data_IF_723504338482
#
_entry.id   IF_723504338482
#
_cell.length_a   1.000
_cell.length_b   1.000
_cell.length_c   1.000
_cell.angle_alpha   90.00
_cell.angle_beta   90.00
_cell.angle_gamma   90.00
#
_symmetry.space_group_name_H-M   'P 1'
#
loop_
_entity.id
_entity.type
_entity.pdbx_description
1 polymer ?
#
# COMPACT_ATOMS: atom_id res chain seq x y z
N UNK A 1 13.13 -47.24 9.51
CA UNK A 1 13.40 -47.08 7.97
C UNK A 1 13.08 -45.36 7.73
N UNK A 2 13.84 -44.51 6.78
CA UNK A 2 13.82 -42.97 6.71
C UNK A 2 12.37 -43.41 5.73
N UNK A 3 11.81 -42.90 5.76
CA UNK A 3 11.08 -42.41 4.29
C UNK A 3 11.28 -42.21 3.40
N UNK A 4 10.90 -42.59 1.90
CA UNK A 4 11.42 -42.38 1.10
C UNK A 4 11.78 -41.10 0.39
N UNK A 5 12.42 -39.83 -0.42
CA UNK A 5 12.48 -38.68 -1.17
C UNK A 5 11.15 -38.10 -1.55
N UNK A 6 10.06 -39.25 -1.76
CA UNK A 6 8.95 -39.34 -2.81
C UNK A 6 7.94 -39.22 -1.68
N UNK A 7 8.01 -40.02 -0.65
CA UNK A 7 7.46 -39.88 0.40
C UNK A 7 7.36 -39.25 1.38
N UNK A 8 8.44 -38.51 1.95
CA UNK A 8 8.78 -37.28 2.33
C UNK A 8 8.64 -35.90 1.63
N UNK A 9 8.62 -35.94 0.19
CA UNK A 9 7.53 -35.11 -0.46
C UNK A 9 6.26 -35.06 -0.39
N UNK A 10 5.69 -35.99 -0.83
CA UNK A 10 3.82 -36.16 -0.66
C UNK A 10 3.75 -35.52 0.69
N UNK A 11 4.09 -35.85 1.69
CA UNK A 11 4.05 -35.81 3.09
C UNK A 11 4.11 -34.36 3.48
N UNK A 12 5.24 -33.89 2.50
CA UNK A 12 5.60 -31.83 3.07
C UNK A 12 4.32 -31.46 3.23
N UNK A 13 3.26 -31.36 1.91
CA UNK A 13 2.93 -30.28 1.78
C UNK A 13 1.89 -30.50 2.67
N UNK A 14 1.20 -31.37 3.22
CA UNK A 14 0.24 -31.56 4.06
C UNK A 14 0.69 -31.17 5.59
N UNK A 15 1.65 -31.41 6.30
CA UNK A 15 2.15 -31.37 7.24
C UNK A 15 2.18 -29.99 8.46
N UNK A 16 1.09 -30.13 9.25
CA UNK A 16 0.55 -28.96 10.02
C UNK A 16 1.45 -28.06 10.86
N UNK A 17 2.72 -27.31 9.90
CA UNK A 17 3.95 -26.89 10.52
C UNK A 17 3.20 -25.44 11.39
N UNK A 18 2.22 -24.80 10.86
CA UNK A 18 1.46 -23.48 11.27
C UNK A 18 1.05 -24.12 12.74
N UNK A 19 1.37 -22.92 13.79
CA UNK A 19 0.37 -22.41 14.99
C UNK A 19 -0.96 -21.60 14.76
N UNK A 20 -1.80 -21.78 14.92
CA UNK A 20 -3.14 -20.99 14.64
C UNK A 20 -2.77 -19.22 15.12
N UNK A 21 -2.11 -19.52 16.10
CA UNK A 21 -2.02 -18.07 16.74
C UNK A 21 -0.76 -17.48 16.01
N UNK A 22 0.11 -18.01 14.87
CA UNK A 22 0.72 -16.96 14.61
C UNK A 22 0.15 -16.46 13.04
N UNK A 23 -0.58 -18.02 13.07
CA UNK A 23 -1.24 -17.33 11.46
C UNK A 23 -2.24 -16.31 12.00
N UNK A 24 -3.52 -15.93 13.32
CA UNK A 24 -3.89 -15.05 13.44
C UNK A 24 -3.41 -14.01 14.00
N UNK A 25 -1.97 -13.75 14.40
CA UNK A 25 -1.80 -12.14 14.72
C UNK A 25 -1.12 -11.99 13.25
N UNK A 26 -0.25 -13.02 12.35
CA UNK A 26 0.47 -12.47 11.03
C UNK A 26 -1.10 -11.49 10.14
N UNK A 27 -2.21 -12.56 10.93
CA UNK A 27 -3.50 -12.05 9.49
C UNK A 27 -3.68 -10.67 10.25
N UNK A 28 -3.53 -10.24 11.56
CA UNK A 28 -3.98 -8.60 12.24
C UNK A 28 -2.99 -7.93 11.57
N UNK A 29 -1.58 -8.38 11.37
CA UNK A 29 -0.45 -7.38 11.68
C UNK A 29 -0.16 -6.43 10.29
N UNK A 30 0.13 -8.24 9.33
CA UNK A 30 0.15 -7.89 7.99
C UNK A 30 -1.19 -7.66 6.94
N UNK A 31 -2.20 -7.66 7.41
CA UNK A 31 -3.69 -7.31 6.63
C UNK A 31 -3.68 -5.64 7.00
N UNK A 32 -3.32 -5.29 8.49
CA UNK A 32 -3.14 -3.75 9.11
C UNK A 32 -2.25 -2.89 8.70
N UNK A 33 -0.91 -3.67 8.01
CA UNK A 33 0.33 -2.93 7.83
C UNK A 33 -0.02 -2.57 6.67
N UNK A 34 -1.02 -3.97 5.25
CA UNK A 34 -0.96 -3.27 4.20
C UNK A 34 -2.04 -2.88 4.29
N UNK A 35 -3.44 -2.19 4.93
CA UNK A 35 -4.26 -1.27 4.71
C UNK A 35 -3.61 0.12 4.92
N UNK A 36 -2.90 -0.01 5.32
CA UNK A 36 -1.58 1.77 5.66
C UNK A 36 -1.07 1.83 4.44
N UNK A 37 -0.51 1.02 4.21
CA UNK A 37 0.40 1.12 2.82
C UNK A 37 -0.69 1.17 1.30
N UNK A 38 -1.90 0.46 1.12
CA UNK A 38 -2.48 0.56 0.01
C UNK A 38 -3.42 1.90 0.15
N UNK A 39 -3.64 2.52 1.94
CA UNK A 39 -3.95 3.90 2.23
C UNK A 39 -3.32 4.85 1.84
N UNK A 40 -2.05 4.75 1.93
CA UNK A 40 -0.81 5.69 1.24
C UNK A 40 -1.19 5.85 -0.63
N UNK A 41 -1.27 4.98 -0.48
CA UNK A 41 -1.64 4.55 -2.44
C UNK A 41 -2.98 5.27 -3.30
N UNK A 42 -3.93 5.95 -2.12
CA UNK A 42 -4.90 6.64 -2.49
C UNK A 42 -4.45 7.96 -3.01
N UNK A 43 -3.38 9.00 -2.73
CA UNK A 43 -3.04 10.23 -2.85
C UNK A 43 -2.12 10.32 -4.19
N UNK A 44 -1.88 8.47 -4.96
CA UNK A 44 -1.91 8.29 -6.28
C UNK A 44 -2.60 7.99 -7.18
N UNK A 45 -3.73 7.42 -7.06
CA UNK A 45 -4.74 6.81 -7.80
C UNK A 45 -5.38 8.08 -8.50
N UNK A 46 -4.90 9.21 -7.97
CA UNK A 46 -5.42 10.51 -9.23
C UNK A 46 -4.64 11.00 -10.72
N UNK A 47 -3.66 10.35 -10.19
CA UNK A 47 -2.04 10.33 -11.22
C UNK A 47 -2.44 9.35 -12.22
N UNK A 48 -3.81 8.62 -12.44
CA UNK A 48 -3.61 7.44 -13.38
C UNK A 48 -4.17 8.09 -14.82
N UNK A 49 -2.90 7.62 -15.85
CA UNK A 49 -3.68 7.96 -17.24
C UNK A 49 -2.68 9.49 -17.61
N UNK A 50 -2.39 10.56 -16.14
CA UNK A 50 -1.84 11.52 -16.07
C UNK A 50 -0.71 12.03 -17.43
N UNK A 51 -0.64 13.11 -18.24
CA UNK A 51 0.47 13.07 -19.29
C UNK A 51 1.07 11.86 -19.65
N UNK A 52 0.47 10.87 -20.17
CA UNK A 52 0.83 9.53 -20.53
C UNK A 52 1.41 8.68 -19.62
N UNK A 53 1.96 9.42 -18.90
CA UNK A 53 2.61 8.66 -17.41
C UNK A 53 0.99 7.37 -16.93
N UNK A 54 2.14 6.46 -16.41
CA UNK A 54 1.25 5.91 -15.35
C UNK A 54 0.38 5.19 -15.95
N UNK A 55 0.21 3.98 -16.78
CA UNK A 55 -0.27 3.42 -18.11
C UNK A 55 0.06 2.21 -17.47
N UNK A 56 -0.93 1.13 -18.23
CA UNK A 56 -0.91 -0.37 -17.84
C UNK A 56 0.33 -0.63 -18.38
N UNK A 57 1.22 -2.04 -17.45
CA UNK A 57 2.05 -2.68 -17.91
C UNK A 57 2.31 -3.22 -18.85
N UNK A 58 1.27 -3.59 -19.52
CA UNK A 58 0.97 -4.91 -21.28
C UNK A 58 -0.15 -4.20 -21.60
N UNK A 59 0.59 -3.23 -22.50
CA UNK A 59 -0.26 -2.69 -23.81
C UNK A 59 0.67 -3.39 -25.13
N UNK A 60 -0.76 -3.93 -25.90
CA UNK A 60 -2.28 -3.37 -26.02
C UNK A 60 -3.30 -4.61 -25.24
N UNK A 61 -2.13 -5.30 -25.17
CA UNK A 61 -3.13 -6.53 -24.63
C UNK A 61 -4.12 -7.03 -23.34
N UNK A 62 -3.49 -6.28 -22.13
CA UNK A 62 -4.33 -5.67 -21.06
C UNK A 62 -5.42 -4.72 -21.32
N UNK A 63 -5.28 -3.74 -22.14
CA UNK A 63 -6.27 -2.74 -22.41
C UNK A 63 -7.38 -3.03 -23.53
N UNK A 64 -7.07 -4.46 -24.33
CA UNK A 64 -7.86 -5.01 -25.18
C UNK A 64 -8.90 -5.87 -24.22
N UNK A 65 -8.48 -6.52 -22.70
CA UNK A 65 -9.13 -7.44 -22.12
C UNK A 65 -10.66 -6.71 -21.53
N UNK A 66 -9.70 -5.48 -20.60
CA UNK A 66 -10.48 -4.88 -20.11
C UNK A 66 -10.78 -3.07 -20.11
N UNK A 67 -11.36 -2.25 -20.26
CA UNK A 67 -11.24 -0.72 -20.60
C UNK A 67 -9.55 -0.27 -19.36
N UNK A 68 -8.84 0.33 -20.10
CA UNK A 68 -8.16 0.97 -18.98
C UNK A 68 -8.75 1.84 -17.78
N UNK A 69 -9.07 1.51 -16.79
CA UNK A 69 -9.34 1.99 -15.70
C UNK A 69 -9.80 3.74 -15.63
N UNK A 70 -10.22 4.50 -15.36
CA UNK A 70 -10.44 6.43 -14.78
C UNK A 70 -9.13 6.13 -14.13
N UNK A 71 -9.16 7.87 -13.52
CA UNK A 71 -8.38 7.89 -12.15
C UNK A 71 -9.08 7.78 -11.45
N UNK A 72 -10.56 7.80 -11.05
CA UNK A 72 -11.53 7.86 -10.50
C UNK A 72 -11.82 6.22 -10.50
N UNK A 73 -11.81 5.07 -11.35
CA UNK A 73 -11.52 3.63 -11.28
C UNK A 73 -10.35 3.31 -10.55
N UNK A 74 -9.48 3.85 -10.84
CA UNK A 74 -7.81 3.84 -9.65
C UNK A 74 -8.15 3.82 -8.07
N UNK A 75 -8.83 4.97 -8.14
CA UNK A 75 -9.06 5.64 -6.53
C UNK A 75 -10.17 4.18 -5.97
N UNK A 76 -11.32 4.19 -6.67
CA UNK A 76 -12.24 2.76 -6.38
C UNK A 76 -11.15 1.54 -5.81
N UNK A 77 -10.31 0.91 -7.25
CA UNK A 77 -10.21 -0.09 -6.74
C UNK A 77 -9.15 -0.03 -5.54
N UNK A 78 -8.34 1.13 -5.40
CA UNK A 78 -7.17 1.32 -4.55
C UNK A 78 -7.78 1.89 -3.07
N UNK A 79 -9.02 1.91 -2.46
CA UNK A 79 -9.80 1.96 -1.64
C UNK A 79 -10.43 0.53 -0.92
N UNK A 80 -10.87 -0.04 -2.12
CA UNK A 80 -11.52 -1.10 -2.05
C UNK A 80 -10.29 -2.22 -2.09
N UNK A 81 -8.99 -2.23 -1.74
CA UNK A 81 -8.23 -2.92 -1.65
C UNK A 81 -7.82 -2.91 -0.09
N UNK A 82 -7.80 -1.24 0.28
CA UNK A 82 -7.62 -1.18 1.64
C UNK A 82 -8.16 -1.41 2.84
N UNK A 83 -9.79 -1.44 1.89
CA UNK A 83 -10.90 -1.95 2.98
C UNK A 83 -10.70 -3.97 3.21
N UNK A 84 -10.14 -4.37 1.65
CA UNK A 84 -10.65 -5.73 1.96
C UNK A 84 -9.43 -6.24 2.99
N UNK A 85 -8.20 -5.52 2.93
CA UNK A 85 -7.12 -5.13 4.29
C UNK A 85 -7.74 -5.17 5.31
N UNK A 86 -8.00 -4.14 5.50
CA UNK A 86 -8.87 -4.19 6.81
C UNK A 86 -9.02 -5.04 7.90
N UNK A 87 -10.24 -5.30 6.82
CA UNK A 87 -11.74 -6.54 6.93
C UNK A 87 -10.42 -7.84 6.91
N UNK A 88 -9.44 -8.17 6.58
CA UNK A 88 -8.99 -9.63 6.56
C UNK A 88 -8.32 -9.57 8.01
N UNK A 89 -7.52 -8.01 8.48
CA UNK A 89 -6.96 -7.95 9.58
C UNK A 89 -8.22 -7.72 10.79
N UNK A 90 -9.59 -7.71 10.32
CA UNK A 90 -10.43 -7.87 11.39
C UNK A 90 -11.15 -8.90 11.56
N UNK A 91 -11.23 -9.99 10.88
CA UNK A 91 -11.52 -11.79 11.11
C UNK A 91 -12.78 -11.91 9.94
N UNK A 92 -12.31 -11.18 8.45
CA UNK A 92 -13.27 -11.52 7.26
C UNK A 92 -12.76 -12.72 7.07
N UNK A 93 -13.60 -13.47 6.27
CA UNK A 93 -13.32 -14.58 5.73
C UNK A 93 -12.52 -14.60 4.29
N UNK A 94 -11.05 -15.39 4.15
CA UNK A 94 -10.19 -15.52 3.41
C UNK A 94 -11.05 -16.26 2.06
N UNK A 95 -11.93 -17.09 1.96
CA UNK A 95 -12.44 -17.51 0.65
C UNK A 95 -12.95 -16.45 0.13
N UNK A 96 -13.47 -15.52 0.86
CA UNK A 96 -14.09 -14.30 -0.17
C UNK A 96 -13.01 -13.04 -0.80
N UNK A 97 -12.39 -12.74 0.97
CA UNK A 97 -11.83 -11.24 0.86
C UNK A 97 -10.74 -11.35 0.35
N UNK A 98 -9.90 -12.49 0.28
CA UNK A 98 -8.87 -12.77 -0.33
C UNK A 98 -8.58 -12.49 -1.76
N UNK A 99 -9.22 -13.60 -2.54
CA UNK A 99 -9.00 -13.45 -3.51
C UNK A 99 -9.48 -12.10 -4.03
N UNK A 100 -10.77 -11.66 -3.58
CA UNK A 100 -11.35 -10.50 -4.05
C UNK A 100 -9.71 -9.21 -3.75
N UNK A 101 -9.14 -9.47 -3.04
CA UNK A 101 -8.30 -8.52 -2.49
C UNK A 101 -7.14 -9.00 -3.39
N UNK A 102 -6.83 -9.97 -3.99
CA UNK A 102 -5.54 -10.18 -4.76
C UNK A 102 -6.13 -9.60 -6.16
N UNK A 103 -6.92 -9.45 -6.61
CA UNK A 103 -7.66 -9.17 -7.93
C UNK A 103 -7.43 -7.49 -7.80
N UNK A 104 -7.91 -7.04 -6.89
CA UNK A 104 -8.35 -5.17 -6.57
C UNK A 104 -6.33 -4.92 -6.83
N UNK A 105 -5.41 -5.76 -6.02
CA UNK A 105 -4.13 -5.11 -5.93
C UNK A 105 -3.20 -5.55 -7.46
N UNK A 106 -3.70 -7.04 -7.96
CA UNK A 106 -3.71 -7.25 -8.81
C UNK A 106 -3.52 -6.21 -10.16
N UNK A 107 -4.97 -5.65 -10.38
CA UNK A 107 -5.51 -4.47 -11.13
C UNK A 107 -4.74 -3.50 -11.12
N UNK A 108 -4.67 -2.74 -9.75
CA UNK A 108 -3.99 -1.73 -9.40
C UNK A 108 -2.66 -1.57 -9.31
N UNK A 109 -1.68 -2.50 -9.39
CA UNK A 109 -0.42 -2.94 -9.76
C UNK A 109 -0.21 -2.84 -10.99
N UNK A 110 -1.26 -3.65 -12.07
CA UNK A 110 -1.01 -4.26 -12.72
C UNK A 110 -1.06 -3.10 -14.18
N UNK A 111 -2.72 -1.82 -13.61
CA UNK A 111 -2.86 -1.16 -14.72
C UNK A 111 -2.26 -0.07 -14.84
N UNK A 112 -1.75 -0.05 -13.07
CA UNK A 112 -1.10 1.63 -13.09
C UNK A 112 0.52 1.52 -12.36
N UNK A 113 1.32 2.37 -12.74
CA UNK A 113 2.41 2.53 -11.96
C UNK A 113 2.12 3.55 -10.74
N UNK A 114 1.55 3.37 -10.25
CA UNK A 114 0.92 4.71 -9.23
C UNK A 114 2.51 4.78 -8.06
N UNK A 115 2.98 3.96 -8.08
CA UNK A 115 4.33 3.92 -7.10
C UNK A 115 5.45 3.10 -8.06
N UNK A 116 6.99 3.33 -7.94
CA UNK A 116 7.98 2.41 -8.58
C UNK A 116 8.28 1.65 -7.62
N UNK A 117 7.48 1.30 -6.44
CA UNK A 117 7.88 0.11 -5.56
C UNK A 117 7.75 -1.03 -5.89
N UNK A 118 8.95 -1.47 -5.94
CA UNK A 118 8.66 -3.57 -6.15
C UNK A 118 8.36 -3.85 -5.29
N UNK A 119 7.89 -3.85 -4.11
CA UNK A 119 6.88 -4.35 -3.20
C UNK A 119 6.03 -4.41 -3.23
N UNK A 120 5.02 -4.07 -3.84
CA UNK A 120 3.45 -3.82 -4.58
C UNK A 120 3.33 -5.31 -5.48
N UNK A 121 4.75 -5.93 -5.93
CA UNK A 121 4.40 -6.97 -6.56
C UNK A 121 4.57 -8.19 -5.99
N UNK A 122 5.71 -8.08 -4.87
CA UNK A 122 5.60 -9.14 -4.08
C UNK A 122 4.16 -9.36 -3.10
N UNK A 123 3.16 -8.07 -2.74
CA UNK A 123 2.54 -8.37 -2.16
C UNK A 123 1.29 -8.74 -2.89
N UNK A 124 1.18 -8.25 -4.93
CA UNK A 124 0.32 -9.16 -5.55
C UNK A 124 0.27 -10.69 -5.04
N UNK A 125 1.98 -11.62 -5.25
CA UNK A 125 2.54 -12.74 -5.75
C UNK A 125 1.44 -13.28 -3.83
N UNK A 126 2.39 -12.91 -2.89
CA UNK A 126 1.70 -13.51 -2.02
C UNK A 126 0.38 -13.43 -1.59
N UNK A 127 -0.77 -12.32 -1.99
CA UNK A 127 -2.30 -12.67 -1.57
C UNK A 127 -2.63 -13.74 -2.94
N UNK A 128 -1.97 -13.46 -3.44
CA UNK A 128 -2.25 -14.71 -4.82
C UNK A 128 -2.08 -15.79 -4.63
N UNK A 129 -1.35 -16.49 -3.76
CA UNK A 129 -0.83 -17.52 -3.27
C UNK A 129 -1.50 -17.83 -2.42
N UNK A 130 -1.93 -17.18 -1.14
CA UNK A 130 -2.73 -17.33 -0.21
C UNK A 130 -4.42 -17.70 -0.80
N UNK A 131 -4.29 -16.86 -1.64
CA UNK A 131 -6.20 -17.10 -2.49
C UNK A 131 -6.03 -18.33 -2.65
N UNK A 132 -5.34 -18.94 -3.59
CA UNK A 132 -5.44 -20.15 -3.87
C UNK A 132 -5.29 -20.86 -3.12
N UNK A 133 -4.90 -21.44 -1.99
CA UNK A 133 -4.86 -21.92 -0.49
C UNK A 133 -6.18 -21.78 -0.40
N UNK A 134 -6.87 -21.06 0.05
CA UNK A 134 -8.35 -20.99 0.55
C UNK A 134 -9.22 -21.42 -0.30
N UNK A 135 -8.91 -20.57 -1.68
CA UNK A 135 -10.37 -21.30 -2.31
C UNK A 135 -9.67 -23.09 -3.15
N UNK A 136 -8.75 -23.89 -3.03
CA UNK A 136 -8.65 -24.96 -3.62
C UNK A 136 -8.94 -26.16 -2.60
N UNK A 137 -9.09 -26.06 -1.18
CA UNK A 137 -9.46 -26.99 -0.54
C UNK A 137 -10.49 -26.96 0.40
N UNK A 138 -11.46 -27.93 0.61
CA UNK A 138 -12.57 -28.18 0.60
C UNK A 138 -13.02 -28.22 2.46
N UNK A 139 -11.82 -28.23 3.17
CA UNK A 139 -11.44 -27.97 4.46
C UNK A 139 -11.42 -26.15 4.70
N UNK A 140 -10.26 -25.65 4.11
CA UNK A 140 -10.62 -24.40 4.07
C UNK A 140 -11.96 -23.49 3.09
N UNK A 141 -12.63 -24.29 2.47
CA UNK A 141 -14.21 -23.61 2.27
C UNK A 141 -15.33 -23.53 3.41
N UNK A 142 -14.97 -24.81 4.11
CA UNK A 142 -15.53 -25.06 5.19
C UNK A 142 -15.73 -24.34 6.65
N UNK A 143 -14.35 -23.78 7.15
CA UNK A 143 -13.93 -23.18 8.37
C UNK A 143 -12.70 -21.72 8.13
N UNK A 144 -12.73 -21.67 6.83
CA UNK A 144 -12.24 -20.42 6.72
C UNK A 144 -11.19 -19.79 6.83
N UNK A 145 -10.13 -21.18 6.90
CA UNK A 145 -8.54 -21.24 7.24
C UNK A 145 -8.08 -21.49 6.27
N UNK A 146 -6.48 -20.83 6.37
CA UNK A 146 -5.53 -21.33 4.78
C UNK A 146 -5.14 -22.98 5.18
N UNK A 147 -4.77 -23.75 3.96
CA UNK A 147 -4.43 -24.88 4.05
C UNK A 147 -2.96 -24.74 4.69
N UNK A 148 -2.32 -26.21 4.89
CA UNK A 148 -0.90 -26.19 5.70
C UNK A 148 0.32 -25.81 4.23
N UNK A 149 -0.44 -26.36 2.89
CA UNK A 149 0.45 -26.33 1.95
C UNK A 149 0.38 -24.69 1.18
N UNK A 150 -0.74 -24.06 1.04
CA UNK A 150 -0.70 -22.52 1.14
C UNK A 150 -0.11 -21.76 1.85
N UNK A 151 0.52 -21.84 3.65
CA UNK A 151 1.52 -21.51 4.09
C UNK A 151 2.83 -21.44 3.74
N UNK A 152 3.00 -23.20 3.76
CA UNK A 152 4.59 -23.40 2.57
C UNK A 152 4.37 -22.70 1.21
N UNK A 153 3.48 -22.34 0.75
CA UNK A 153 3.83 -21.64 -0.54
C UNK A 153 4.27 -19.73 -0.41
N UNK A 154 3.76 -19.64 0.79
CA UNK A 154 3.98 -17.90 1.41
C UNK A 154 5.66 -18.33 1.47
N UNK A 155 5.70 -19.14 2.58
CA UNK A 155 6.99 -19.03 2.67
C UNK A 155 7.96 -19.48 1.74
N UNK A 156 7.54 -20.05 0.69
CA UNK A 156 8.54 -20.70 -0.53
C UNK A 156 8.85 -18.92 -1.30
N UNK A 157 7.66 -18.42 -1.25
CA UNK A 157 7.76 -16.80 -2.24
C UNK A 157 8.28 -15.83 -1.58
N UNK A 158 8.62 -15.83 0.08
CA UNK A 158 9.01 -15.32 0.76
C UNK A 158 10.64 -15.63 0.61
N UNK A 159 10.85 -16.29 0.85
CA UNK A 159 12.50 -17.29 0.45
C UNK A 159 13.40 -16.85 -0.89
N UNK A 160 11.72 -17.20 -1.57
CA UNK A 160 12.37 -16.58 -3.24
C UNK A 160 12.93 -14.87 -3.52
N UNK A 161 11.59 -14.13 -2.72
CA UNK A 161 12.36 -13.13 -2.41
C UNK A 161 13.71 -12.68 -2.29
N UNK A 162 13.66 -13.39 -0.84
CA UNK A 162 15.26 -13.19 -0.33
C UNK A 162 16.26 -13.48 -0.76
N UNK A 163 16.27 -14.62 -1.94
CA UNK A 163 17.05 -15.13 -2.87
C UNK A 163 17.24 -14.35 -4.32
N UNK A 164 15.97 -13.67 -4.49
CA UNK A 164 16.32 -12.53 -5.66
C UNK A 164 17.05 -11.20 -5.22
N UNK A 165 17.02 -10.99 -3.84
CA UNK A 165 17.16 -9.33 -3.28
C UNK A 165 18.70 -9.59 -3.15
N UNK A 166 19.02 -10.91 -2.70
CA UNK A 166 20.82 -10.85 -2.32
C UNK A 166 21.33 -11.45 -4.32
N UNK A 167 20.65 -11.58 -4.85
CA UNK A 167 21.22 -11.71 -6.39
C UNK A 167 21.21 -10.25 -6.94
N UNK A 168 20.25 -9.65 -6.98
CA UNK A 168 20.24 -8.77 -7.50
C UNK A 168 21.44 -7.51 -6.91
N UNK A 169 21.94 -7.88 -5.73
CA UNK A 169 22.90 -6.88 -5.00
C UNK A 169 24.34 -7.48 -5.38
N UNK A 170 24.37 -8.64 -6.16
CA UNK A 170 25.72 -8.90 -6.86
C UNK A 170 26.31 -7.77 -7.48
N UNK A 171 25.68 -6.76 -8.13
CA UNK A 171 26.26 -5.90 -8.96
C UNK A 171 27.59 -4.86 -8.38
N UNK A 172 28.44 -4.47 -9.00
CA UNK A 172 29.77 -3.95 -8.71
C UNK A 172 29.36 -2.91 -8.04
N UNK A 173 28.63 -1.89 -8.23
CA UNK A 173 27.98 -0.43 -7.32
C UNK A 173 27.58 -0.74 -6.07
N UNK A 174 26.88 -2.10 -5.55
CA UNK A 174 26.33 -2.55 -4.83
C UNK A 174 27.23 -2.76 -3.68
N UNK A 175 28.37 -4.12 -4.15
CA UNK A 175 29.06 -4.44 -3.37
C UNK A 175 29.87 -3.44 -3.37
N UNK A 176 30.63 -2.32 -3.84
CA UNK A 176 31.74 -1.66 -3.39
C UNK A 176 31.43 -0.48 -1.96
N UNK A 177 29.70 -0.84 -2.47
CA UNK A 177 28.94 0.31 -1.19
C UNK A 177 28.54 1.52 -1.89
N UNK A 178 28.80 1.97 -2.97
CA UNK A 178 28.49 3.44 -3.50
C UNK A 178 26.40 3.52 -3.37
N UNK A 179 26.44 2.03 -4.24
CA UNK A 179 24.71 2.01 -4.17
C UNK A 179 24.35 2.59 -2.42
N UNK A 180 24.43 1.81 -1.30
CA UNK A 180 24.27 2.16 0.13
C UNK A 180 24.44 3.24 0.60
N UNK A 181 25.51 3.86 0.40
CA UNK A 181 26.27 4.81 0.77
C UNK A 181 25.12 6.20 0.48
N UNK A 182 24.93 5.99 -1.04
CA UNK A 182 23.77 7.43 -2.02
C UNK A 182 22.37 7.24 -1.05
N UNK A 183 22.19 6.04 -0.40
CA UNK A 183 20.43 5.93 0.38
C UNK A 183 20.82 6.12 1.83
N UNK A 184 21.87 6.21 2.63
CA UNK A 184 21.79 6.60 3.55
C UNK A 184 21.73 8.41 4.12
N UNK A 185 20.33 8.36 4.64
CA UNK A 185 19.78 9.93 5.11
C UNK A 185 20.54 10.10 6.58
N UNK A 186 20.69 9.35 7.35
CA UNK A 186 20.76 9.88 8.46
C UNK A 186 22.34 9.99 9.06
N UNK A 187 22.54 11.15 10.35
CA UNK A 187 23.60 11.87 10.58
C UNK A 187 24.45 10.52 11.54
N UNK A 188 23.37 9.89 12.68
CA UNK A 188 24.27 8.99 13.03
C UNK A 188 24.71 8.29 12.64
N UNK A 189 24.32 7.73 11.37
CA UNK A 189 25.00 6.59 10.38
C UNK A 189 26.54 6.80 10.55
N UNK A 190 26.50 8.14 9.22
CA UNK A 190 27.35 8.77 8.93
C UNK A 190 28.39 8.44 10.34
N UNK A 191 28.37 9.13 11.36
CA UNK A 191 28.86 9.29 12.82
C UNK A 191 29.54 8.19 12.92
N UNK A 192 28.19 6.67 12.73
CA UNK A 192 29.56 5.61 12.88
C UNK A 192 29.88 4.64 12.17
N UNK A 193 30.23 5.28 10.73
CA UNK A 193 31.10 4.77 9.68
C UNK A 193 32.26 5.84 9.83
N UNK A 194 32.25 7.40 10.20
CA UNK A 194 33.18 7.89 10.55
C UNK A 194 34.50 6.99 11.63
N UNK A 195 33.37 6.62 12.87
CA UNK A 195 34.37 5.78 13.66
C UNK A 195 34.67 4.90 13.35
N UNK A 196 34.40 4.43 13.07
CA UNK A 196 34.77 2.70 12.70
C UNK A 196 35.34 2.65 11.12
N UNK A 197 36.08 3.61 10.72
CA UNK A 197 36.45 4.21 9.48
C UNK A 197 38.09 4.53 10.19
N UNK A 198 37.95 5.27 11.15
CA UNK A 198 39.26 5.64 11.78
C UNK A 198 39.75 4.73 12.76
N UNK A 199 38.92 3.58 13.28
CA UNK A 199 38.79 2.53 14.23
C UNK A 199 39.91 1.71 13.58
N UNK A 200 39.71 1.64 12.25
CA UNK A 200 39.83 0.11 11.53
C UNK A 200 40.96 0.84 10.58
N UNK A 201 41.60 2.11 10.08
CA UNK A 201 42.38 2.72 9.98
C UNK A 201 41.96 2.51 8.11
N UNK A 202 40.66 2.14 7.77
CA UNK A 202 40.09 2.26 6.65
C UNK A 202 39.41 3.20 6.16
N UNK A 203 39.03 3.31 4.73
CA UNK A 203 38.72 4.57 4.21
C UNK A 203 36.82 3.94 4.37
N UNK A 204 35.92 5.63 4.73
CA UNK A 204 34.72 5.39 5.26
C UNK A 204 34.33 4.34 4.40
N UNK A 205 34.05 4.79 2.68
CA UNK A 205 33.54 3.96 2.02
C UNK A 205 33.69 2.28 2.03
N UNK A 206 34.75 1.81 2.39
CA UNK A 206 35.17 0.57 2.77
C UNK A 206 34.36 -0.25 4.07
N UNK A 207 34.15 0.73 4.64
CA UNK A 207 32.96 0.36 5.98
C UNK A 207 31.34 0.10 5.50
N UNK A 208 31.28 1.04 4.63
CA UNK A 208 30.31 1.18 3.73
C UNK A 208 29.85 -0.33 2.96
N UNK A 209 31.05 -0.65 2.31
CA UNK A 209 31.25 -1.67 1.45
C UNK A 209 30.88 -3.10 2.15
N UNK A 210 31.84 -3.54 3.61
CA UNK A 210 31.81 -4.00 4.15
C UNK A 210 30.17 -5.09 4.69
N UNK A 211 29.31 -3.33 5.02
CA UNK A 211 27.66 -3.52 5.45
C UNK A 211 26.69 -3.98 4.20
N UNK A 212 27.02 -3.77 3.00
CA UNK A 212 26.83 -3.78 1.94
C UNK A 212 27.30 -5.14 1.61
N UNK A 213 28.15 -5.98 1.67
CA UNK A 213 28.10 -7.57 2.05
C UNK A 213 27.45 -8.24 2.55
N UNK A 214 27.97 -7.62 3.86
CA UNK A 214 26.64 -7.98 4.71
C UNK A 214 25.52 -7.99 5.10
N UNK A 215 25.04 -7.49 4.08
CA UNK A 215 23.23 -7.24 3.79
C UNK A 215 23.25 -8.26 2.68
N UNK A 216 23.66 -8.78 2.05
CA UNK A 216 23.57 -9.70 0.95
C UNK A 216 23.63 -11.31 1.45
N UNK A 217 24.94 -11.44 2.65
CA UNK A 217 24.72 -12.72 2.62
C UNK A 217 23.45 -12.83 4.28
N UNK A 218 23.04 -12.24 4.76
CA UNK A 218 22.26 -11.80 5.63
C UNK A 218 20.72 -12.39 4.76
N UNK A 219 20.90 -11.65 3.71
CA UNK A 219 19.49 -12.33 2.63
C UNK A 219 19.42 -13.33 2.04
N UNK A 220 20.72 -13.99 1.70
CA UNK A 220 20.65 -15.40 1.16
C UNK A 220 20.59 -16.17 2.31
N UNK A 221 20.97 -16.03 3.59
CA UNK A 221 20.65 -16.83 5.04
C UNK A 221 19.38 -16.64 5.33
N UNK A 222 18.55 -15.67 5.07
CA UNK A 222 17.33 -16.06 5.24
C UNK A 222 16.50 -16.40 4.34
N UNK A 223 16.99 -16.50 3.43
CA UNK A 223 16.45 -17.17 2.05
C UNK A 223 16.25 -18.86 2.58
N UNK A 224 17.03 -19.34 3.02
CA UNK A 224 17.36 -20.69 3.49
C UNK A 224 16.34 -20.67 4.60
N UNK A 225 16.80 -20.13 5.67
CA UNK A 225 16.19 -20.40 6.97
C UNK A 225 14.39 -20.19 6.91
N UNK A 226 14.21 -19.65 6.45
CA UNK A 226 12.12 -19.74 6.10
C UNK A 226 12.12 -21.07 5.19
N UNK A 227 13.15 -21.32 4.79
CA UNK A 227 12.47 -22.92 3.92
C UNK A 227 12.77 -23.86 5.10
N UNK A 228 13.24 -23.58 6.54
CA UNK A 228 14.03 -24.31 7.50
C UNK A 228 13.39 -24.18 8.97
N UNK A 229 12.48 -24.96 8.95
CA UNK A 229 11.51 -24.78 10.77
C UNK A 229 12.93 -24.82 11.87
N UNK A 230 14.21 -25.53 11.86
CA UNK A 230 14.95 -25.87 12.48
C UNK A 230 15.47 -24.38 13.16
N UNK A 231 15.89 -23.46 11.90
CA UNK A 231 16.61 -22.37 11.46
C UNK A 231 15.27 -21.14 12.65
N UNK A 232 14.24 -21.34 12.77
CA UNK A 232 13.61 -19.83 12.81
C UNK A 232 13.60 -19.21 13.93
N UNK A 233 13.90 -20.03 15.70
CA UNK A 233 14.44 -19.03 16.70
C UNK A 233 15.50 -18.10 16.56
N UNK A 234 16.01 -18.57 15.62
CA UNK A 234 17.07 -17.98 14.89
C UNK A 234 16.77 -16.54 14.37
N UNK A 235 15.72 -17.08 13.46
CA UNK A 235 15.81 -15.98 11.83
C UNK A 235 14.63 -14.96 12.38
N UNK A 236 13.52 -15.21 13.24
CA UNK A 236 12.75 -14.55 14.22
C UNK A 236 13.41 -13.11 14.65
N UNK A 237 14.31 -13.17 15.39
CA UNK A 237 14.93 -11.95 15.99
C UNK A 237 15.84 -11.29 14.59
N UNK A 238 16.76 -11.83 14.49
CA UNK A 238 17.71 -11.39 13.33
C UNK A 238 16.81 -10.52 12.43
N UNK A 239 15.55 -11.41 11.52
CA UNK A 239 15.11 -10.65 10.57
C UNK A 239 14.31 -9.06 11.05
N UNK A 240 13.78 -9.41 12.46
CA UNK A 240 12.75 -8.47 13.17
C UNK A 240 14.01 -6.99 13.17
N UNK A 241 15.46 -7.99 13.30
CA UNK A 241 16.17 -6.50 13.78
C UNK A 241 17.07 -5.94 12.53
N UNK A 242 17.00 -7.03 11.50
CA UNK A 242 17.48 -6.34 10.45
C UNK A 242 15.91 -5.53 9.69
N UNK A 243 15.14 -5.73 9.98
CA UNK A 243 14.36 -4.83 9.00
C UNK A 243 14.22 -3.58 10.12
N UNK A 244 13.95 -3.38 11.57
CA UNK A 244 14.32 -2.15 12.44
C UNK A 244 15.57 -1.76 12.09
N UNK A 245 16.59 -2.47 11.58
CA UNK A 245 17.98 -1.42 11.11
C UNK A 245 17.61 -0.65 9.89
N UNK A 246 16.77 -1.28 9.20
CA UNK A 246 16.79 -0.59 7.73
C UNK A 246 15.81 0.61 8.11
N UNK A 247 14.83 0.49 8.87
CA UNK A 247 14.24 1.35 9.29
C UNK A 247 14.57 2.76 10.03
N UNK A 248 15.24 2.20 11.19
CA UNK A 248 16.29 3.25 11.50
C UNK A 248 17.56 4.12 10.91
N UNK A 249 17.87 3.68 9.74
CA UNK A 249 18.41 4.34 8.50
C UNK A 249 18.27 5.05 7.64
N UNK A 250 17.02 5.50 7.73
CA UNK A 250 15.24 5.72 6.88
C UNK A 250 16.02 5.91 5.48
N UNK A 251 15.70 4.27 5.16
CA UNK A 251 15.82 3.75 3.92
C UNK A 251 14.59 4.21 2.79
N UNK A 252 14.53 4.87 1.69
CA UNK A 252 13.88 5.11 0.82
C UNK A 252 13.04 3.98 0.10
N UNK A 253 12.64 3.58 0.86
CA UNK A 253 11.78 1.89 0.42
C UNK A 253 10.66 2.27 0.82
N UNK A 254 9.85 2.95 1.53
CA UNK A 254 8.41 2.87 1.87
C UNK A 254 8.17 2.02 3.02
N UNK A 255 6.76 1.15 3.11
CA UNK A 255 6.57 0.83 3.85
C UNK A 255 6.54 -1.11 4.03
N UNK A 256 7.97 -1.06 2.96
CA UNK A 256 8.75 -2.17 2.82
C UNK A 256 8.75 -3.22 3.95
N UNK A 257 9.40 -2.38 4.94
CA UNK A 257 10.31 -3.02 6.32
C UNK A 257 9.41 -3.28 7.64
N UNK A 258 8.03 -2.73 7.12
CA UNK A 258 6.84 -2.86 8.19
C UNK A 258 6.05 -3.93 7.78
N UNK A 259 5.87 -4.19 6.53
CA UNK A 259 5.30 -5.37 6.05
C UNK A 259 6.12 -6.66 6.46
N UNK A 260 7.22 -7.06 6.02
CA UNK A 260 8.22 -7.94 5.75
C UNK A 260 8.41 -7.73 7.44
N UNK A 261 8.43 -7.28 8.36
CA UNK A 261 8.28 -7.31 10.31
C UNK A 261 7.15 -8.12 10.86
N UNK A 262 5.64 -7.86 10.00
CA UNK A 262 4.64 -8.16 10.14
C UNK A 262 4.88 -10.08 9.29
N UNK A 263 5.09 -10.13 8.73
CA UNK A 263 5.57 -11.57 8.14
C UNK A 263 6.03 -12.55 8.73
N UNK A 264 7.32 -12.01 9.76
CA UNK A 264 8.17 -12.48 10.82
C UNK A 264 6.95 -12.79 11.63
N UNK A 265 5.89 -12.66 11.91
CA UNK A 265 5.42 -13.24 12.82
C UNK A 265 4.76 -15.31 12.52
N UNK A 266 4.77 -15.27 11.15
CA UNK A 266 4.87 -17.04 10.91
C UNK A 266 6.19 -17.82 11.28
N UNK A 267 7.18 -16.93 11.89
CA UNK A 267 8.26 -17.83 12.21
C UNK A 267 8.45 -17.25 13.92
N UNK A 268 7.44 -17.01 14.07
CA UNK A 268 8.08 -16.35 16.08
C UNK A 268 7.97 -17.21 16.55
N UNK A 269 8.62 -17.47 17.93
CA UNK A 269 8.61 -18.89 18.91
C UNK A 269 6.83 -19.34 19.35
N UNK A 270 6.69 -20.32 19.29
CA UNK A 270 5.00 -20.78 19.47
C UNK A 270 4.10 -19.93 20.93
N UNK A 271 5.33 -20.31 21.99
CA UNK A 271 5.07 -19.40 23.11
C UNK A 271 4.66 -18.20 23.31
N UNK A 272 4.94 -17.58 22.53
CA UNK A 272 5.11 -15.71 22.46
C UNK A 272 3.57 -15.42 21.13
N UNK A 273 3.49 -16.19 20.05
CA UNK A 273 2.54 -16.53 19.10
C UNK A 273 0.92 -16.81 20.13
N UNK A 274 1.01 -17.88 20.92
CA UNK A 274 0.07 -17.92 21.56
C UNK A 274 -0.41 -16.71 22.86
N UNK A 275 0.49 -15.89 23.49
CA UNK A 275 0.33 -14.94 24.42
C UNK A 275 -0.39 -13.62 23.54
N UNK A 276 0.31 -13.54 22.27
CA UNK A 276 0.02 -12.15 21.34
C UNK A 276 -0.97 -12.53 20.38
N UNK A 277 -1.56 -13.49 19.91
CA UNK A 277 -2.09 -14.18 18.95
C UNK A 277 -4.19 -13.89 19.64
N UNK A 278 -3.48 -13.85 20.93
CA UNK A 278 -5.36 -13.25 21.62
C UNK A 278 -6.03 -12.12 21.41
N UNK A 279 -4.61 -11.24 20.68
CA UNK A 279 -4.91 -9.79 20.38
C UNK A 279 -5.67 -9.66 18.75
N UNK A 280 -5.43 -11.06 18.02
CA UNK A 280 -6.36 -11.00 17.04
C UNK A 280 -7.54 -11.21 16.93
N UNK A 281 -8.73 -10.58 16.18
CA UNK A 281 -10.29 -11.08 16.26
C UNK A 281 -10.85 -12.24 15.65
N UNK A 282 -11.66 -13.49 16.25
CA UNK A 282 -11.61 -14.43 15.91
C UNK A 282 -12.51 -13.73 14.12
N UNK A 283 -12.53 -15.06 13.33
CA UNK A 283 -12.59 -15.24 12.12
C UNK A 283 -14.38 -15.23 12.10
N UNK A 284 -14.60 -14.62 11.38
CA UNK A 284 -16.16 -14.47 11.26
C UNK A 284 -17.44 -15.83 11.02
N UNK A 285 -18.02 -15.88 11.44
CA UNK A 285 -19.14 -17.22 10.93
C UNK A 285 -19.56 -17.45 9.95
N UNK A 286 -20.05 -18.50 9.54
CA UNK A 286 -20.50 -18.98 8.41
C UNK A 286 -22.22 -18.90 7.69
N UNK A 287 -22.76 -18.35 8.71
CA UNK A 287 -24.63 -18.92 8.66
C UNK A 287 -25.42 -17.14 8.41
N UNK A 288 -26.02 -16.88 7.76
CA UNK A 288 -27.26 -16.33 7.95
C UNK A 288 -27.57 -16.02 6.60
N UNK A 289 -29.27 -15.16 6.57
CA UNK A 289 -30.03 -15.64 5.14
C UNK A 289 -29.49 -14.73 4.41
N UNK A 290 -29.37 -14.92 3.07
CA UNK A 290 -29.31 -14.31 1.77
C UNK A 290 -29.86 -13.47 1.33
N UNK A 291 -31.01 -12.95 1.92
CA UNK A 291 -32.53 -12.09 1.35
C UNK A 291 -32.14 -10.97 2.05
N UNK A 292 -31.94 -10.88 2.61
CA UNK A 292 -31.70 -9.07 3.64
C UNK A 292 -30.54 -8.63 3.34
N UNK A 293 -29.48 -9.36 2.01
CA UNK A 293 -28.43 -9.09 1.40
C UNK A 293 -28.51 -8.16 0.31
N UNK A 294 -29.78 -8.85 -0.26
CA UNK A 294 -30.28 -8.21 -1.78
C UNK A 294 -31.21 -6.97 -1.25
N UNK A 295 -32.06 -7.34 -0.02
CA UNK A 295 -32.90 -5.92 0.43
C UNK A 295 -32.07 -4.80 0.38
N UNK A 296 -30.79 -4.94 1.44
CA UNK A 296 -29.81 -3.61 1.54
C UNK A 296 -28.84 -3.20 0.46
N UNK A 297 -28.50 -3.87 -0.51
CA UNK A 297 -27.88 -3.40 -1.87
C UNK A 297 -29.21 -2.76 -2.88
N UNK A 298 -30.45 -3.83 -2.55
CA UNK A 298 -31.16 -3.14 -3.19
C UNK A 298 -31.75 -1.16 -2.97
N UNK A 299 -32.13 -1.48 -1.50
CA UNK A 299 -32.12 -0.49 -1.06
C UNK A 299 -31.08 0.95 -0.95
N UNK A 300 -29.98 0.64 -1.28
CA UNK A 300 -28.61 1.64 -1.15
C UNK A 300 -28.49 1.82 -2.63
N UNK A 301 -28.64 0.94 -3.49
CA UNK A 301 -29.03 0.99 -4.73
C UNK A 301 -29.59 2.00 -5.49
N UNK A 302 -31.57 2.02 -4.74
CA UNK A 302 -31.99 3.07 -4.65
C UNK A 302 -31.74 4.33 -4.14
N UNK A 303 -31.44 4.67 -3.05
CA UNK A 303 -30.57 5.50 -2.65
C UNK A 303 -29.77 6.34 -3.32
N UNK A 304 -28.81 5.28 -3.83
CA UNK A 304 -28.13 6.16 -5.17
C UNK A 304 -28.42 6.88 -6.21
N UNK A 305 -29.91 6.32 -6.59
CA UNK A 305 -30.38 7.12 -7.96
C UNK A 305 -31.25 8.51 -7.83
N UNK A 306 -31.69 8.21 -6.35
CA UNK A 306 -31.91 9.47 -5.94
C UNK A 306 -32.04 10.87 -5.66
N UNK A 307 -30.33 10.97 -5.45
CA UNK A 307 -29.64 12.15 -5.16
C UNK A 307 -29.13 13.04 -6.24
N UNK A 308 -29.15 14.27 -6.72
CA UNK A 308 -28.29 14.96 -7.44
C UNK A 308 -26.52 14.85 -6.35
N UNK A 309 -25.72 15.11 -7.34
CA UNK A 309 -24.10 15.13 -6.63
C UNK A 309 -22.93 14.50 -6.18
N UNK A 310 -22.23 14.54 -7.39
CA UNK A 310 -20.75 13.78 -6.87
C UNK A 310 -20.06 12.51 -7.32
N UNK A 311 -18.74 12.02 -7.94
CA UNK A 311 -18.57 10.42 -7.43
C UNK A 311 -17.94 9.84 -6.12
N UNK A 312 -18.06 10.86 -5.23
CA UNK A 312 -17.85 10.54 -3.68
C UNK A 312 -18.96 9.63 -2.95
N UNK A 313 -19.90 9.88 -3.60
CA UNK A 313 -21.78 9.03 -2.79
C UNK A 313 -21.47 7.69 -3.93
N UNK A 314 -21.33 7.34 -5.08
CA UNK A 314 -21.32 6.30 -5.56
C UNK A 314 -20.10 5.52 -5.19
N UNK A 315 -19.22 6.03 -4.67
CA UNK A 315 -18.00 5.10 -4.06
C UNK A 315 -18.54 4.38 -2.52
N UNK A 316 -19.36 5.56 -1.52
CA UNK A 316 -19.65 4.79 -1.14
C UNK A 316 -20.96 4.14 -0.74
N UNK A 317 -21.82 3.99 -1.79
CA UNK A 317 -22.94 3.43 -2.31
C UNK A 317 -22.42 1.94 -2.53
N UNK A 318 -21.57 2.29 -3.29
CA UNK A 318 -20.81 0.86 -4.08
C UNK A 318 -19.94 0.29 -2.83
N UNK A 319 -19.57 1.23 -1.92
CA UNK A 319 -18.67 0.32 -0.71
C UNK A 319 -19.94 0.07 0.32
N UNK A 320 -21.01 0.02 0.49
CA UNK A 320 -22.02 -0.47 1.63
C UNK A 320 -22.56 -1.18 0.80
N UNK A 321 -22.40 -1.79 -0.47
CA UNK A 321 -22.94 -2.58 -1.29
C UNK A 321 -22.12 -3.82 -1.45
N UNK A 322 -20.67 -3.71 -1.52
CA UNK A 322 -19.48 -4.36 -1.07
C UNK A 322 -19.10 -4.92 0.39
N UNK A 323 -19.48 -4.26 1.74
CA UNK A 323 -19.11 -4.70 2.68
C UNK A 323 -20.36 -5.58 3.37
N UNK A 324 -21.87 -5.33 2.38
CA UNK A 324 -22.84 -6.15 2.97
C UNK A 324 -23.10 -7.58 2.31
N UNK A 325 -22.34 -7.65 0.97
CA UNK A 325 -21.96 -8.78 0.53
C UNK A 325 -20.61 -9.70 0.67
N UNK A 326 -19.73 -9.17 1.60
CA UNK A 326 -18.62 -9.22 2.95
C UNK A 326 -18.58 -9.67 4.26
N UNK A 327 -19.55 -9.08 4.61
CA UNK A 327 -19.45 -9.13 5.93
C UNK A 327 -20.54 -10.82 6.26
N UNK A 328 -21.12 -10.75 5.82
CA UNK A 328 -22.27 -11.87 6.36
C UNK A 328 -23.12 -11.12 7.59
N UNK A 329 -24.15 -11.60 8.25
CA UNK A 329 -25.20 -11.24 8.84
C UNK A 329 -25.15 -10.58 10.58
N UNK A 330 -23.75 -11.14 10.88
CA UNK A 330 -23.61 -10.86 12.27
C UNK A 330 -23.37 -9.09 12.59
N UNK A 331 -23.76 -8.80 13.91
CA UNK A 331 -23.78 -7.22 14.21
C UNK A 331 -22.19 -6.94 14.24
N UNK A 332 -21.42 -8.05 15.09
CA UNK A 332 -20.21 -7.98 15.02
C UNK A 332 -19.21 -7.79 13.97
N UNK A 333 -19.92 -8.41 12.78
CA UNK A 333 -19.00 -8.06 11.27
C UNK A 333 -19.29 -7.11 11.00
N UNK A 334 -20.99 -6.32 11.10
CA UNK A 334 -21.22 -4.85 11.11
C UNK A 334 -20.55 -3.94 11.43
N UNK A 335 -19.92 -3.75 12.49
CA UNK A 335 -19.48 -3.25 14.04
C UNK A 335 -18.32 -3.00 12.94
N UNK A 336 -17.30 -3.97 12.70
CA UNK A 336 -15.81 -4.70 12.01
C UNK A 336 -15.72 -3.87 10.57
N UNK A 337 -17.10 -3.86 10.12
CA UNK A 337 -16.88 -3.32 8.87
C UNK A 337 -17.26 -1.83 9.03
N UNK A 338 -18.56 -1.22 9.79
CA UNK A 338 -18.30 0.13 9.87
C UNK A 338 -16.54 1.03 10.45
N UNK A 339 -16.47 0.17 11.57
CA UNK A 339 -15.04 0.47 11.96
C UNK A 339 -13.77 1.10 10.97
N UNK A 340 -13.67 -0.42 9.88
CA UNK A 340 -12.84 -0.32 8.62
C UNK A 340 -13.17 1.03 7.77
N UNK A 341 -14.35 1.35 7.80
CA UNK A 341 -14.73 2.21 7.18
C UNK A 341 -14.52 3.67 7.50
N UNK A 342 -14.66 3.67 8.81
CA UNK A 342 -14.48 4.72 9.24
C UNK A 342 -12.93 5.21 9.49
N UNK A 343 -12.24 4.01 9.37
CA UNK A 343 -10.54 4.54 9.28
C UNK A 343 -9.97 4.58 8.14
N UNK A 344 -10.58 3.96 7.06
CA UNK A 344 -10.51 4.84 5.57
C UNK A 344 -10.98 5.99 5.34
N UNK A 345 -12.20 6.22 5.34
CA UNK A 345 -12.47 7.54 5.26
C UNK A 345 -11.93 8.81 6.23
N UNK A 346 -11.21 8.28 7.40
CA UNK A 346 -10.57 9.47 8.18
C UNK A 346 -9.32 9.57 7.41
N UNK A 347 -8.59 8.37 6.78
CA UNK A 347 -7.36 8.43 6.31
C UNK A 347 -7.30 8.87 5.19
N UNK A 348 -8.77 9.00 4.21
CA UNK A 348 -8.69 9.47 2.74
C UNK A 348 -9.28 11.04 3.01
N UNK A 349 -9.83 11.58 4.30
CA UNK A 349 -9.61 13.33 4.37
C UNK A 349 -9.68 12.99 5.63
N UNK A 350 -7.81 13.10 5.64
CA UNK A 350 -6.88 13.59 6.01
C UNK A 350 -6.35 15.10 5.21
N UNK A 351 -6.83 16.14 5.50
CA UNK A 351 -6.95 17.35 4.81
C UNK A 351 -5.74 17.46 3.70
N UNK A 352 -4.36 16.75 3.74
CA UNK A 352 -3.48 16.81 2.50
C UNK A 352 -3.72 15.76 1.86
N UNK A 353 -4.59 14.95 1.91
CA UNK A 353 -4.57 13.41 0.65
C UNK A 353 -5.57 14.32 -0.01
N UNK A 354 -7.13 14.86 0.34
CA UNK A 354 -7.81 15.37 -0.47
C UNK A 354 -6.98 16.70 -1.44
N UNK A 355 -6.17 17.65 -0.63
CA UNK A 355 -5.35 18.25 -1.31
C UNK A 355 -4.46 18.20 -2.63
N UNK A 356 -4.12 17.15 -2.10
CA UNK A 356 -3.17 16.30 -2.99
C UNK A 356 -3.63 15.94 -4.06
N UNK A 357 -4.80 15.32 -4.17
CA UNK A 357 -5.51 15.08 -5.39
C UNK A 357 -6.11 15.86 -6.20
N UNK A 358 -6.36 16.74 -5.67
CA UNK A 358 -6.99 18.10 -6.68
C UNK A 358 -6.28 18.85 -6.93
N UNK A 359 -4.76 19.05 -6.56
CA UNK A 359 -3.56 19.26 -6.99
C UNK A 359 -3.35 19.12 -8.51
N UNK A 360 -3.45 17.64 -8.18
CA UNK A 360 -2.94 16.76 -9.23
C UNK A 360 -3.67 16.92 -10.16
N UNK A 361 -4.82 16.58 -10.43
CA UNK A 361 -6.24 16.38 -11.04
C UNK A 361 -5.65 17.87 -12.38
N UNK A 362 -5.88 18.93 -10.98
CA UNK A 362 -5.39 20.33 -11.74
C UNK A 362 -4.58 20.78 -12.04
N UNK A 363 -3.25 20.15 -11.85
CA UNK A 363 -2.11 20.28 -12.20
C UNK A 363 -2.25 19.38 -14.34
N UNK A 364 -2.58 18.42 -14.09
CA UNK A 364 -2.65 17.64 -15.23
C UNK A 364 -3.55 17.92 -16.40
N UNK A 365 -4.88 18.69 -15.74
CA UNK A 365 -5.99 19.61 -16.59
C UNK A 365 -5.23 20.55 -17.14
N UNK A 366 -4.42 21.21 -16.51
CA UNK A 366 -3.61 22.59 -17.04
C UNK A 366 -2.30 22.37 -17.93
N UNK A 367 -1.85 20.91 -17.79
CA UNK A 367 -0.94 20.65 -19.03
C UNK A 367 -2.19 19.89 -20.45
N UNK A 368 -3.22 19.62 -20.39
CA UNK A 368 -3.49 19.40 -21.60
C UNK A 368 -4.84 20.25 -22.02
N UNK A 369 -4.58 21.94 -21.13
CA UNK A 369 -5.21 23.32 -21.28
C UNK A 369 -6.60 23.09 -21.45
N UNK A 370 -6.86 22.60 -20.98
CA UNK A 370 -8.37 22.24 -20.06
C UNK A 370 -8.86 22.81 -18.81
N UNK A 371 -8.06 24.60 -18.83
CA UNK A 371 -8.52 25.42 -17.94
C UNK A 371 -9.62 25.56 -17.19
N UNK A 372 -10.33 25.22 -17.47
CA UNK A 372 -11.40 25.72 -16.33
C UNK A 372 -11.93 24.33 -15.84
N UNK A 373 -11.48 23.18 -16.17
CA UNK A 373 -11.25 22.01 -14.89
C UNK A 373 -9.88 22.18 -13.96
N UNK A 374 -9.04 23.03 -14.35
CA UNK A 374 -7.92 23.10 -13.84
C UNK A 374 -8.01 24.14 -13.00
N UNK A 375 -8.88 24.98 -12.80
CA UNK A 375 -9.67 26.55 -11.96
C UNK A 375 -10.41 25.49 -11.18
N UNK A 376 -11.77 24.75 -10.99
CA UNK A 376 -12.31 24.11 -10.38
C UNK A 376 -11.40 23.17 -9.68
N UNK A 377 -10.32 22.46 -9.85
CA UNK A 377 -9.41 21.67 -9.25
C UNK A 377 -8.59 22.40 -8.25
N UNK A 378 -8.11 23.56 -8.38
CA UNK A 378 -7.05 24.27 -7.67
C UNK A 378 -8.25 24.82 -6.36
N UNK A 379 -9.36 25.27 -6.86
CA UNK A 379 -10.43 26.04 -6.12
C UNK A 379 -10.27 24.85 -4.34
N UNK A 380 -10.64 23.98 -5.01
CA UNK A 380 -10.97 22.59 -3.82
C UNK A 380 -9.81 22.42 -3.33
N UNK A 381 -8.57 22.72 -4.03
CA UNK A 381 -7.34 22.91 -3.27
C UNK A 381 -7.05 24.02 -2.25
N UNK A 382 -7.50 25.23 -2.67
CA UNK A 382 -7.30 26.45 -1.63
C UNK A 382 -8.57 26.30 -0.34
N UNK A 383 -9.64 25.41 -0.89
CA UNK A 383 -11.01 25.25 -0.03
C UNK A 383 -10.34 24.07 1.42
N UNK A 384 -9.74 23.55 0.44
CA UNK A 384 -8.93 22.47 1.64
C UNK A 384 -7.98 22.65 2.66
N UNK A 385 -7.16 23.52 2.13
CA UNK A 385 -5.71 24.02 2.79
C UNK A 385 -5.93 25.47 2.66
N UNK A 386 -6.46 26.13 3.26
CA UNK A 386 -6.46 27.85 2.55
C UNK A 386 -5.26 28.60 3.04
N UNK A 387 -3.75 28.06 3.91
CA UNK A 387 -2.47 28.22 3.57
C UNK A 387 -1.79 27.46 2.64
N UNK A 388 -2.23 26.67 1.75
CA UNK A 388 -1.37 26.19 1.03
C UNK A 388 -0.83 27.46 0.12
N UNK A 389 0.31 27.53 0.14
CA UNK A 389 1.10 28.58 -0.51
C UNK A 389 0.90 28.59 -2.46
N UNK A 390 1.59 26.96 -1.98
CA UNK A 390 1.24 26.73 -4.14
C UNK A 390 -0.41 26.74 -4.70
N UNK A 391 -1.06 26.09 -4.23
CA UNK A 391 -2.17 25.91 -4.50
C UNK A 391 -3.21 27.20 -4.35
N UNK A 392 -2.74 28.59 -3.79
CA UNK A 392 -3.14 29.91 -3.66
C UNK A 392 -2.88 30.78 -5.21
N UNK A 393 -1.10 30.47 -5.08
CA UNK A 393 -0.14 30.76 -6.30
C UNK A 393 -0.73 30.47 -8.21
N UNK A 394 -1.72 29.02 -8.06
CA UNK A 394 -1.67 28.28 -8.99
C UNK A 394 -3.09 28.85 -9.42
N UNK A 395 -3.99 28.54 -8.71
CA UNK A 395 -5.31 29.68 -8.91
C UNK A 395 -5.23 30.91 -9.00
N UNK A 396 -4.34 31.81 -9.19
CA UNK A 396 -4.24 33.19 -9.23
C UNK A 396 -3.95 32.60 -10.77
N UNK A 397 -3.09 31.98 -11.22
CA UNK A 397 -2.42 31.92 -12.60
C UNK A 397 -3.33 31.68 -13.83
N UNK A 398 -4.14 30.15 -12.94
CA UNK A 398 -4.88 29.80 -14.05
C UNK A 398 -6.12 30.86 -13.88
N UNK A 399 -7.13 31.61 -13.16
CA UNK A 399 -8.23 32.33 -12.83
C UNK A 399 -7.61 33.71 -14.10
N UNK A 400 -6.10 33.91 -14.01
CA UNK A 400 -5.87 34.88 -14.89
C UNK A 400 -5.88 34.59 -16.40
N UNK A 401 -5.68 33.31 -16.71
CA UNK A 401 -5.56 32.60 -17.89
C UNK A 401 -6.66 32.26 -18.59
N UNK A 402 -8.01 32.84 -17.78
CA UNK A 402 -9.48 32.43 -17.87
C UNK A 402 -9.96 33.21 -17.98
N UNK A 403 -9.16 35.16 -17.98
CA UNK A 403 -9.74 36.53 -18.31
C UNK A 403 -10.70 36.33 -17.07
N UNK A 404 -10.62 35.25 -15.94
CA UNK A 404 -10.79 36.15 -14.29
C UNK A 404 -9.52 36.73 -13.36
N UNK A 405 -9.29 37.89 -14.29
CA UNK A 405 -8.12 38.00 -13.52
C UNK A 405 -8.60 39.02 -12.29
N UNK A 406 -9.91 39.64 -12.11
CA UNK A 406 -10.42 40.52 -11.04
C UNK A 406 -11.04 39.14 -9.83
N UNK A 407 -11.10 38.04 -9.88
CA UNK A 407 -11.34 37.15 -9.08
C UNK A 407 -9.89 36.18 -8.48
N UNK A 408 -8.77 36.58 -9.69
CA UNK A 408 -7.36 35.68 -9.64
C UNK A 408 -6.92 36.88 -7.98
N UNK A 409 -6.85 37.86 -8.45
CA UNK A 409 -6.10 38.95 -7.88
C UNK A 409 -6.15 38.72 -5.87
N UNK A 410 -7.07 38.18 -5.49
CA UNK A 410 -7.43 37.77 -3.97
C UNK A 410 -6.32 36.85 -3.77
N UNK A 411 -6.11 35.63 -4.36
CA UNK A 411 -5.21 34.53 -3.86
C UNK A 411 -3.82 35.03 -4.15
N UNK A 412 -3.58 35.69 -5.16
CA UNK A 412 -1.95 36.24 -5.35
C UNK A 412 -1.53 37.05 -3.68
N UNK A 413 -2.24 37.94 -3.80
CA UNK A 413 -2.03 38.48 -2.29
C UNK A 413 -2.07 37.74 -1.14
N UNK A 414 -3.02 36.87 -1.05
CA UNK A 414 -3.03 35.64 0.05
C UNK A 414 -1.76 35.11 0.13
N UNK A 415 -1.37 34.68 -0.92
CA UNK A 415 -0.02 33.78 -1.21
C UNK A 415 1.24 34.94 -0.78
N UNK A 416 1.19 36.07 -1.01
CA UNK A 416 2.57 37.11 -1.01
C UNK A 416 2.23 37.26 0.74
N UNK A 417 0.96 37.52 1.70
CA UNK A 417 0.63 37.44 2.90
C UNK A 417 1.40 36.24 3.71
N UNK A 418 0.79 34.94 3.18
CA UNK A 418 1.71 33.73 3.40
C UNK A 418 3.24 33.68 3.72
N UNK A 419 3.78 33.79 2.72
CA UNK A 419 5.02 33.99 2.50
C UNK A 419 5.82 34.96 1.12
N UNK A 420 6.07 36.37 2.17
CA UNK A 420 6.18 37.60 1.71
C UNK A 420 7.52 37.36 0.45
N UNK A 421 8.00 38.09 -0.57
CA UNK A 421 9.08 38.12 -1.41
C UNK A 421 9.47 36.90 -2.66
N UNK A 422 8.12 35.65 -2.28
CA UNK A 422 8.53 34.81 -3.64
C UNK A 422 7.92 34.88 -4.57
N UNK A 423 8.72 34.96 -5.54
CA UNK A 423 9.07 35.19 -7.35
C UNK A 423 7.87 34.26 -7.66
N UNK A 424 7.57 33.32 -7.33
CA UNK A 424 6.59 32.83 -8.30
C UNK A 424 5.09 33.64 -8.02
N UNK A 425 4.75 33.96 -6.52
CA UNK A 425 3.44 34.50 -6.40
C UNK A 425 3.75 36.20 -6.68
N UNK A 426 4.55 36.51 -6.75
CA UNK A 426 4.83 38.55 -7.54
C UNK A 426 4.58 38.25 -8.82
N UNK A 427 5.21 37.09 -9.63
CA UNK A 427 4.63 37.27 -11.07
C UNK A 427 3.18 37.11 -11.06
N UNK A 428 2.48 35.84 -10.10
CA UNK A 428 1.28 35.93 -10.91
C UNK A 428 0.26 37.14 -10.34
N UNK A 429 1.01 37.64 -9.57
CA UNK A 429 -0.02 39.14 -9.21
C UNK A 429 0.35 40.26 -10.34
N UNK A 430 1.77 40.01 -10.52
CA UNK A 430 2.13 41.24 -11.67
C UNK A 430 0.78 41.21 -12.97
N UNK A 431 0.91 39.54 -13.34
CA UNK A 431 0.55 39.08 -14.65
C UNK A 431 -1.17 39.25 -13.95
N UNK A 432 -1.90 39.34 -13.25
CA UNK A 432 -3.12 39.42 -13.09
C UNK A 432 -3.09 41.05 -12.78
N UNK A 433 -2.84 41.79 -12.33
CA UNK A 433 -2.84 43.26 -12.74
C UNK A 433 -3.22 43.81 -14.01
N UNK A 434 -1.80 42.84 -14.83
CA UNK A 434 -1.82 43.03 -16.25
C UNK A 434 -2.81 42.95 -16.88
N UNK A 435 -3.44 42.03 -16.44
CA UNK A 435 -4.62 41.61 -17.18
C UNK A 435 -6.18 42.61 -16.67
N UNK A 436 -6.15 43.41 -16.49
CA UNK A 436 -6.81 44.30 -15.57
C UNK A 436 -6.68 45.76 -16.64
N UNK A 437 -5.80 46.21 -17.58
CA UNK A 437 -6.06 47.13 -17.60
C UNK A 437 -6.43 47.00 -19.20
#
# INVERSE_FOLDING_TARGET
MTAGLAERWATFWDAPEAEPARLGLTRLLFFGALALDTGQQLVHAGRYGAGRFNVSHLPPGLDALLPAPTAPGLLLLTLTASMLCLRLALGARATIALPALAACLSATVLWSQLDSYQHHYLMVLVTVALSGAALLTPEARRDGEIAPWGFKLLRAQIAVMYAWAAVAKLDERWISGVTLNAQLNVEWARALISRLSDTLGVAPLSVVAAGAVAVLVVEALFALAWLTPRLWPLLWPLGVAFHLSVEALDLKIGQFSLLMITLYTLVMPAALARGLGRLAPPVEPTTGPWAWRLGAAAVVGALGLALPFSTDLLLVGLWVVLTLLITGPSPTAAARAVLSAALVVGLSHSGELARDYYRFIGGDARVRGELPAAVAAYTEVVRLDPDYFSGRVRLCQLLTAVDRAQDALPHCEEALRLMPGQPDALAAEAAARAALR
#
